data_IF_793321856192
#
_entry.id   IF_793321856192
#
_cell.length_a   1.000
_cell.length_b   1.000
_cell.length_c   1.000
_cell.angle_alpha   90.00
_cell.angle_beta   90.00
_cell.angle_gamma   90.00
#
_symmetry.space_group_name_H-M   'P 1'
#
loop_
_entity.id
_entity.type
_entity.pdbx_description
1 polymer ?
#
# COMPACT_ATOMS: atom_id res chain seq x y z
N UNK A 1 18.12 -1.52 11.21
CA UNK A 1 17.23 -0.40 11.93
C UNK A 1 16.07 -0.34 10.09
N UNK A 2 15.02 -0.82 10.24
CA UNK A 2 13.82 -0.64 9.38
C UNK A 2 13.46 1.11 8.37
N UNK A 3 13.99 1.58 7.52
CA UNK A 3 13.48 2.57 6.78
C UNK A 3 12.21 2.68 5.94
N UNK A 4 12.15 3.74 5.79
CA UNK A 4 10.68 3.82 5.03
C UNK A 4 10.69 3.71 3.31
N UNK A 5 11.67 3.26 3.08
CA UNK A 5 11.75 3.27 1.76
C UNK A 5 11.99 1.14 1.39
N UNK A 6 12.10 0.72 2.84
CA UNK A 6 11.27 -0.45 2.96
C UNK A 6 10.18 -1.17 2.74
N UNK A 7 9.21 0.18 2.96
CA UNK A 7 7.80 0.23 3.24
C UNK A 7 7.10 -0.53 2.16
N UNK A 8 6.26 -1.32 2.25
CA UNK A 8 5.71 -2.00 1.40
C UNK A 8 3.30 -1.31 1.19
N UNK A 9 3.16 -2.04 0.12
CA UNK A 9 1.46 -1.82 -0.21
C UNK A 9 0.73 -2.85 0.95
N UNK A 10 1.52 -3.99 0.95
CA UNK A 10 0.92 -4.89 2.26
C UNK A 10 1.03 -4.58 3.50
N UNK A 11 2.38 -3.84 3.81
CA UNK A 11 2.60 -3.30 4.81
C UNK A 11 1.60 -1.91 5.70
N UNK A 12 1.22 -1.32 4.44
CA UNK A 12 0.48 -0.09 4.35
C UNK A 12 -0.89 -0.79 4.97
N UNK A 13 -1.21 -1.90 4.37
CA UNK A 13 -2.52 -2.59 5.02
C UNK A 13 -2.94 -2.93 5.92
N UNK A 14 -1.63 -3.71 6.60
CA UNK A 14 -1.43 -4.37 7.95
C UNK A 14 -1.31 -2.99 8.99
N UNK A 15 -0.82 -2.38 8.78
CA UNK A 15 -0.87 -0.96 9.61
C UNK A 15 -1.76 -0.33 10.03
N UNK A 16 -2.96 -0.26 8.71
CA UNK A 16 -4.29 0.19 8.76
C UNK A 16 -5.08 -0.55 9.52
N UNK A 17 -5.05 -1.77 9.17
CA UNK A 17 -6.02 -2.48 10.22
C UNK A 17 -5.42 -3.41 11.44
N UNK A 18 -4.10 -3.60 11.32
CA UNK A 18 -3.96 -4.27 12.54
C UNK A 18 -2.44 -3.58 12.33
N UNK A 19 -1.97 -3.31 13.97
CA UNK A 19 -0.41 -2.76 14.12
C UNK A 19 0.58 -4.12 14.40
N UNK A 20 -0.53 -4.75 15.23
CA UNK A 20 0.85 -6.26 15.66
C UNK A 20 1.05 -6.75 14.23
N UNK A 21 0.03 -7.57 13.00
CA UNK A 21 0.13 -8.07 11.72
C UNK A 21 1.36 -7.11 11.22
N UNK A 22 1.05 -5.66 10.95
CA UNK A 22 2.33 -4.89 10.95
C UNK A 22 3.45 -5.50 11.16
N UNK A 23 3.59 -5.37 12.52
CA UNK A 23 4.91 -5.32 13.02
C UNK A 23 5.58 -6.87 12.53
N UNK A 24 4.65 -7.91 12.97
CA UNK A 24 5.18 -9.08 12.40
C UNK A 24 5.78 -8.98 11.01
N UNK A 25 4.91 -8.32 9.91
CA UNK A 25 4.93 -8.53 8.81
C UNK A 25 6.31 -7.71 8.46
N UNK A 26 6.92 -6.27 9.41
CA UNK A 26 8.05 -5.81 9.21
C UNK A 26 9.16 -6.55 9.83
N UNK A 27 8.93 -7.69 10.87
CA UNK A 27 9.68 -8.14 10.93
C UNK A 27 10.29 -9.56 10.33
N UNK A 28 9.92 -9.78 8.89
CA UNK A 28 10.10 -10.71 7.80
C UNK A 28 9.50 -12.15 8.35
N UNK A 29 8.22 -12.17 9.44
CA UNK A 29 7.16 -13.39 10.13
C UNK A 29 6.49 -12.92 9.10
N UNK A 30 6.47 -13.91 7.55
CA UNK A 30 5.63 -13.74 6.55
C UNK A 30 4.90 -15.13 6.67
N UNK A 31 3.11 -14.84 6.26
CA UNK A 31 2.59 -16.13 6.27
C UNK A 31 2.65 -16.78 4.51
N UNK A 32 3.14 -16.91 4.27
CA UNK A 32 2.99 -16.99 2.22
C UNK A 32 2.67 -16.42 1.29
N UNK A 33 4.03 -15.05 1.27
CA UNK A 33 3.73 -13.91 0.47
C UNK A 33 5.03 -13.67 -0.24
N UNK A 34 4.44 -13.14 -1.50
CA UNK A 34 5.77 -12.81 -2.27
C UNK A 34 6.38 -11.13 -1.94
N UNK A 35 7.51 -11.39 -2.04
CA UNK A 35 8.34 -9.89 -2.09
C UNK A 35 8.09 -8.56 -2.55
N UNK A 36 7.11 -8.03 -1.86
CA UNK A 36 6.41 -7.06 -3.21
C UNK A 36 7.32 -5.50 -3.24
N UNK A 37 8.67 -6.51 -2.54
CA UNK A 37 9.73 -4.81 -2.61
C UNK A 37 10.26 -4.79 -3.47
N UNK A 38 10.43 -6.30 -4.13
CA UNK A 38 11.24 -6.33 -5.19
C UNK A 38 9.92 -6.25 -6.42
N UNK A 39 8.92 -6.58 -6.39
CA UNK A 39 8.22 -6.37 -7.57
C UNK A 39 8.01 -4.61 -7.67
N UNK A 40 7.61 -4.21 -6.51
CA UNK A 40 7.70 -2.94 -6.62
C UNK A 40 8.55 -2.22 -7.51
N UNK A 41 10.00 -2.38 -7.05
CA UNK A 41 10.82 -1.86 -7.65
C UNK A 41 11.56 -2.09 -8.89
N UNK A 42 11.37 -3.36 -9.46
CA UNK A 42 11.26 -3.70 -10.40
C UNK A 42 10.21 -2.83 -11.77
N UNK A 43 9.09 -2.83 -11.14
CA UNK A 43 8.02 -2.09 -11.54
C UNK A 43 8.80 -0.67 -11.91
N UNK A 44 8.92 0.14 -10.87
CA UNK A 44 9.47 1.50 -11.10
C UNK A 44 10.75 1.82 -12.13
N UNK A 45 11.32 0.85 -12.05
CA UNK A 45 12.70 0.81 -13.25
C UNK A 45 12.05 0.50 -14.70
N UNK A 46 11.03 -0.45 -14.75
CA UNK A 46 10.37 -0.56 -15.95
C UNK A 46 9.61 0.85 -16.46
N UNK A 47 9.10 1.43 -15.56
CA UNK A 47 8.25 2.69 -16.14
C UNK A 47 9.95 3.74 -16.69
N UNK A 48 10.47 3.36 -15.67
CA UNK A 48 11.94 4.92 -15.89
C UNK A 48 12.39 4.65 -17.41
N UNK A 49 12.51 3.09 -17.31
CA UNK A 49 13.15 2.64 -18.18
C UNK A 49 11.87 2.72 -19.95
N UNK A 50 11.03 2.33 -19.98
CA UNK A 50 10.37 2.08 -21.21
C UNK A 50 9.15 3.23 -21.21
N UNK A 51 9.67 4.57 -19.92
CA UNK A 51 8.13 5.36 -20.28
C UNK A 51 6.85 5.11 -19.79
N UNK A 52 5.88 5.78 -19.25
CA UNK A 52 4.20 5.90 -18.78
C UNK A 52 3.84 5.00 -19.65
N UNK A 53 3.23 4.36 -20.23
CA UNK A 53 2.25 3.97 -20.94
C UNK A 53 1.24 3.06 -20.30
N UNK A 54 0.51 2.81 -20.90
CA UNK A 54 -0.36 1.54 -20.38
C UNK A 54 0.22 0.48 -19.83
N UNK A 55 0.21 0.79 -18.41
CA UNK A 55 0.31 -0.74 -17.73
C UNK A 55 -0.43 -1.26 -16.96
N UNK A 56 -0.46 -3.13 -17.44
CA UNK A 56 -0.98 -3.73 -16.36
C UNK A 56 -0.09 -4.16 -15.34
N UNK A 57 -0.14 -3.82 -14.17
CA UNK A 57 0.44 -4.18 -12.88
C UNK A 57 -0.20 -5.54 -12.73
N UNK A 58 0.11 -7.05 -12.89
CA UNK A 58 -1.04 -8.10 -12.33
C UNK A 58 -0.04 -8.36 -11.16
N UNK A 59 1.18 -8.33 -10.86
CA UNK A 59 1.91 -8.57 -9.62
C UNK A 59 1.79 -7.99 -8.48
N UNK A 60 1.29 -6.71 -9.41
CA UNK A 60 1.49 -5.61 -7.54
C UNK A 60 0.19 -5.36 -7.44
N UNK A 61 0.08 -4.17 -6.46
CA UNK A 61 -1.16 -4.30 -5.35
C UNK A 61 -2.39 -3.53 -6.35
N UNK A 62 -1.79 -2.60 -7.35
CA UNK A 62 -3.09 -2.16 -8.08
C UNK A 62 -2.55 -2.64 -9.68
N UNK A 63 -4.05 -2.52 -10.39
CA UNK A 63 -4.20 -2.98 -11.56
C UNK A 63 -3.87 -2.51 -12.73
N UNK A 64 -3.90 -1.10 -12.59
CA UNK A 64 -3.69 -0.48 -14.05
C UNK A 64 -2.84 0.95 -13.62
N UNK A 65 -1.75 1.41 -14.58
CA UNK A 65 -1.47 2.87 -14.44
C UNK A 65 -1.47 3.03 -16.53
N UNK A 66 -2.38 4.44 -15.95
CA UNK A 66 -2.67 4.85 -17.67
C UNK A 66 -2.35 6.19 -17.11
N UNK A 67 -2.03 6.60 -18.22
CA UNK A 67 -1.22 8.60 -18.58
C UNK A 67 -3.10 9.29 -19.60
N UNK A 68 -3.12 10.03 -18.93
CA UNK A 68 -4.73 10.78 -19.24
C UNK A 68 -3.92 12.09 -19.30
N UNK A 69 -4.92 13.11 -20.15
CA UNK A 69 -4.58 14.37 -20.08
C UNK A 69 -3.91 14.65 -19.14
N UNK A 70 -2.97 15.39 -19.26
CA UNK A 70 -2.87 16.16 -17.86
C UNK A 70 -2.08 15.80 -16.28
N UNK A 71 -2.47 14.15 -16.45
CA UNK A 71 -2.42 13.07 -15.31
C UNK A 71 -2.05 11.70 -15.75
N UNK A 72 -1.59 11.12 -14.33
CA UNK A 72 -1.39 9.49 -14.59
C UNK A 72 -3.11 9.31 -13.56
N UNK A 73 -3.10 8.28 -13.86
CA UNK A 73 -4.31 7.66 -13.45
C UNK A 73 -3.67 6.32 -13.14
N UNK A 74 -3.93 5.96 -11.73
CA UNK A 74 -3.70 4.53 -11.06
C UNK A 74 -5.24 3.79 -10.76
N UNK A 75 -5.60 2.94 -11.19
CA UNK A 75 -7.08 2.22 -11.28
C UNK A 75 -6.50 0.43 -10.79
N UNK A 76 -7.54 0.39 -8.93
CA UNK A 76 -7.19 -0.75 -8.73
C UNK A 76 -8.87 -1.29 -8.70
N UNK A 77 -8.90 -2.56 -8.82
CA UNK A 77 -9.96 -3.52 -8.71
C UNK A 77 -10.56 -4.17 -8.02
N UNK A 78 -11.39 -4.26 -6.91
CA UNK A 78 -11.58 -4.70 -5.23
C UNK A 78 -13.00 -5.68 -5.47
N UNK A 79 -12.93 -7.18 -5.18
CA UNK A 79 -13.84 -7.62 -5.61
C UNK A 79 -15.03 -7.10 -4.12
N UNK A 80 -14.68 -6.64 -2.96
CA UNK A 80 -15.47 -6.21 -2.24
C UNK A 80 -14.64 -5.19 -1.24
N UNK A 81 -15.75 -4.17 -0.91
CA UNK A 81 -14.58 -3.32 -0.21
C UNK A 81 -15.53 -2.94 1.35
N UNK A 82 -15.30 -4.03 1.88
CA UNK A 82 -15.66 -4.29 3.69
C UNK A 82 -15.11 -3.78 4.34
N UNK A 83 -14.02 -2.85 4.15
CA UNK A 83 -12.95 -1.99 4.49
C UNK A 83 -12.47 -0.85 3.55
N UNK A 84 -13.27 0.44 2.76
CA UNK A 84 -12.59 1.28 2.08
C UNK A 84 -11.32 1.64 2.38
N UNK A 85 -11.05 2.43 3.48
CA UNK A 85 -10.36 2.93 3.86
C UNK A 85 -8.43 2.50 4.20
N UNK A 86 -8.71 0.88 4.12
CA UNK A 86 -7.49 0.28 3.55
C UNK A 86 -7.28 0.43 2.47
N UNK A 87 -8.04 0.05 1.43
CA UNK A 87 -7.93 0.61 -0.11
C UNK A 87 -7.15 1.33 -0.19
N UNK A 88 -8.10 2.64 0.15
CA UNK A 88 -7.47 4.01 -0.13
C UNK A 88 -6.05 4.78 0.16
N UNK A 89 -5.73 3.68 1.54
CA UNK A 89 -4.30 4.28 2.02
C UNK A 89 -3.43 3.45 1.15
N UNK A 90 -3.46 2.21 1.24
CA UNK A 90 -2.37 1.01 0.05
C UNK A 90 -2.56 1.89 -1.26
N UNK A 91 -3.42 2.47 -1.91
CA UNK A 91 -4.06 3.23 -3.48
C UNK A 91 -3.12 4.72 -3.21
N UNK A 92 -2.79 5.10 -2.02
CA UNK A 92 -2.27 6.67 -1.81
C UNK A 92 -0.89 6.03 -1.36
N UNK A 93 -0.44 5.23 -1.26
CA UNK A 93 0.81 5.04 -0.95
C UNK A 93 1.21 4.97 -2.17
N UNK A 94 0.74 4.14 -3.32
CA UNK A 94 1.05 4.16 -4.80
C UNK A 94 1.38 5.37 -5.17
N UNK A 95 0.30 5.97 -5.07
CA UNK A 95 0.13 7.56 -5.78
C UNK A 95 1.56 7.97 -4.97
N UNK A 96 1.60 8.14 -3.53
CA UNK A 96 2.63 9.07 -3.30
C UNK A 96 4.16 8.49 -3.07
N UNK A 97 4.60 6.99 -4.14
CA UNK A 97 5.65 6.40 -4.58
C UNK A 97 5.46 6.75 -5.92
N UNK A 98 4.81 6.72 -7.00
CA UNK A 98 4.72 7.45 -8.43
C UNK A 98 5.29 8.94 -8.47
N UNK A 99 4.46 9.29 -7.49
CA UNK A 99 5.05 11.41 -7.13
C UNK A 99 6.12 11.45 -6.91
N UNK A 100 6.71 10.86 -5.60
CA UNK A 100 7.88 11.10 -4.89
C UNK A 100 9.03 10.45 -6.28
N UNK A 101 8.47 9.15 -6.21
CA UNK A 101 9.99 8.42 -6.74
C UNK A 101 10.16 8.59 -8.72
N UNK A 102 9.19 9.05 -9.43
CA UNK A 102 9.30 9.55 -10.47
C UNK A 102 8.92 10.92 -10.49
N UNK A 103 8.77 11.75 -9.69
CA UNK A 103 8.33 13.31 -9.50
C UNK A 103 7.71 13.88 -10.93
N UNK A 104 6.02 12.73 -10.85
CA UNK A 104 5.38 13.15 -11.49
C UNK A 104 4.69 14.10 -10.55
N UNK A 105 4.14 15.47 -11.79
CA UNK A 105 2.94 16.55 -11.49
C UNK A 105 2.13 16.46 -10.74
N UNK A 106 1.05 15.24 -11.28
CA UNK A 106 -0.08 15.06 -10.80
C UNK A 106 -0.15 13.46 -11.10
N UNK A 107 -0.99 12.59 -10.45
CA UNK A 107 -1.07 11.03 -10.42
C UNK A 107 -2.20 11.22 -9.11
N UNK A 108 -3.53 10.64 -9.86
CA UNK A 108 -4.79 10.49 -9.44
C UNK A 108 -5.34 8.73 -8.92
N UNK A 109 -5.71 8.08 -8.41
CA UNK A 109 -6.40 7.01 -8.33
C UNK A 109 -7.86 7.13 -7.88
N UNK A 110 -8.18 5.61 -8.29
CA UNK A 110 -9.60 4.62 -8.53
C UNK A 110 -9.51 3.15 -8.23
N UNK A 111 -10.30 3.28 -7.11
CA UNK A 111 -10.57 2.13 -6.31
C UNK A 111 -12.11 1.70 -6.70
N UNK A 112 -12.18 0.33 -7.63
CA UNK A 112 -13.40 0.07 -8.23
C UNK A 112 -13.82 -1.06 -7.55
N UNK A 113 -15.02 -1.27 -6.96
CA UNK A 113 -15.35 -2.49 -6.74
C UNK A 113 -16.98 -2.93 -7.05
N UNK A 114 -17.34 -3.85 -7.84
CA UNK A 114 -18.84 -3.05 -8.88
C UNK A 114 -18.97 -2.17 -9.31
N UNK A 115 -19.86 -1.51 -8.72
CA UNK A 115 -20.44 -0.30 -9.66
C UNK A 115 -19.96 1.27 -8.46
N UNK A 116 -19.04 0.68 -7.25
CA UNK A 116 -18.69 1.90 -6.50
C UNK A 116 -17.46 2.18 -7.25
N UNK A 117 -17.09 3.10 -7.14
CA UNK A 117 -15.85 4.31 -7.88
C UNK A 117 -15.59 5.29 -6.80
N UNK A 118 -14.49 5.03 -6.31
CA UNK A 118 -13.78 5.96 -5.12
C UNK A 118 -12.90 6.74 -5.92
N UNK A 119 -12.38 7.94 -5.99
CA UNK A 119 -11.54 8.79 -6.14
C UNK A 119 -10.68 8.88 -5.27
N UNK A 120 -9.30 9.33 -5.64
CA UNK A 120 -8.37 9.73 -5.20
C UNK A 120 -7.65 10.50 -5.25
N UNK A 121 -7.12 12.05 -4.87
CA UNK A 121 -6.56 13.16 -5.39
C UNK A 121 -5.22 12.75 -5.09
N UNK A 122 -4.02 13.88 -5.18
CA UNK A 122 -2.72 13.77 -4.84
C UNK A 122 -2.77 14.92 -3.83
N UNK A 123 -3.64 15.66 -3.09
CA UNK A 123 -3.83 16.94 -2.75
C UNK A 123 -2.43 16.66 -1.45
N UNK A 124 -2.47 17.65 -0.59
CA UNK A 124 -1.60 17.90 0.43
C UNK A 124 -2.37 17.54 1.95
N UNK A 125 -3.67 17.57 1.94
CA UNK A 125 -3.67 16.62 2.80
C UNK A 125 -4.00 15.15 3.14
N UNK A 126 -4.00 14.42 1.66
CA UNK A 126 -3.80 12.88 1.29
C UNK A 126 -2.32 13.10 1.84
N UNK A 127 -1.23 13.48 1.07
CA UNK A 127 0.27 13.70 1.11
C UNK A 127 0.46 13.50 2.84
N UNK A 128 0.08 14.65 3.49
CA UNK A 128 0.23 14.68 5.37
C UNK A 128 -0.02 13.09 6.03
N UNK A 129 -1.42 12.74 4.91
CA UNK A 129 -2.04 11.36 6.24
C UNK A 129 -0.97 10.56 5.58
N UNK A 130 -0.67 10.14 4.22
CA UNK A 130 0.21 8.75 4.27
C UNK A 130 1.82 9.05 4.88
N UNK A 131 2.80 10.43 4.42
CA UNK A 131 3.36 10.78 5.82
C UNK A 131 3.36 10.40 7.18
N UNK A 132 2.32 10.47 7.36
CA UNK A 132 1.95 10.35 9.00
C UNK A 132 2.00 8.40 9.07
N UNK A 133 1.07 7.70 8.29
CA UNK A 133 1.35 6.50 8.50
C UNK A 133 2.87 5.94 7.72
N UNK A 134 3.34 6.81 7.22
CA UNK A 134 4.84 5.61 6.97
C UNK A 134 5.54 5.98 7.82
N UNK A 135 5.58 7.73 8.53
CA UNK A 135 6.39 7.77 9.82
C UNK A 135 6.10 6.78 11.41
N UNK A 136 4.53 6.28 11.20
CA UNK A 136 4.08 5.41 12.25
C UNK A 136 4.69 4.06 11.80
N UNK A 137 4.67 3.39 10.52
CA UNK A 137 5.36 2.16 10.52
C UNK A 137 6.71 2.07 10.57
N UNK A 138 7.07 3.15 9.93
CA UNK A 138 8.61 3.24 10.62
C UNK A 138 8.90 2.75 11.65
N UNK A 139 8.34 3.53 13.07
CA UNK A 139 8.44 3.58 14.25
C UNK A 139 7.83 2.62 14.64
N UNK A 140 6.73 1.68 14.58
CA UNK A 140 6.21 0.37 14.64
C UNK A 140 7.47 -0.48 14.56
N UNK A 141 7.72 -0.63 13.47
CA UNK A 141 9.20 -1.11 12.82
C UNK A 141 10.30 -1.98 13.78
N UNK A 142 10.56 -0.27 14.05
CA UNK A 142 11.28 -0.44 14.88
C UNK A 142 11.48 -0.49 16.40
N UNK A 143 10.37 -0.70 16.84
CA UNK A 143 9.98 -1.50 17.93
C UNK A 143 10.87 -2.90 18.65
N UNK A 144 11.23 -2.87 19.38
CA UNK A 144 11.53 -4.45 19.55
C UNK A 144 10.99 -5.10 20.32
N UNK A 145 9.62 -4.98 20.63
CA UNK A 145 8.44 -5.88 21.16
C UNK A 145 7.16 -5.61 19.73
N UNK A 146 6.24 -6.82 19.66
CA UNK A 146 5.21 -6.52 18.96
C UNK A 146 4.04 -5.32 19.97
N UNK A 147 3.71 -5.17 19.11
CA UNK A 147 2.17 -4.02 20.09
C UNK A 147 1.20 -5.67 21.01
N UNK A 148 0.62 -5.27 22.30
CA UNK A 148 -0.25 -6.11 23.09
C UNK A 148 -1.18 -6.79 22.11
N UNK A 149 -1.20 -7.95 22.00
CA UNK A 149 -2.26 -8.82 21.72
C UNK A 149 -4.06 -7.68 22.08
N UNK A 150 -4.68 -7.94 21.21
CA UNK A 150 -6.11 -7.13 21.48
C UNK A 150 -6.60 -7.72 20.81
N UNK A 151 -8.04 -8.64 21.01
CA UNK A 151 -8.95 -9.43 20.29
C UNK A 151 -9.56 -8.35 19.41
N UNK A 152 -9.48 -8.65 17.88
CA UNK A 152 -10.71 -7.92 17.17
C UNK A 152 -11.47 -9.05 16.05
N UNK A 153 -12.86 -8.89 15.14
CA UNK A 153 -13.62 -9.82 14.70
C UNK A 153 -12.57 -10.12 13.76
N UNK A 154 -11.68 -9.61 13.25
CA UNK A 154 -10.56 -9.98 11.92
C UNK A 154 -9.92 -10.98 12.03
N UNK A 155 -9.52 -10.98 13.68
CA UNK A 155 -8.99 -12.19 13.93
C UNK A 155 -9.35 -13.48 13.69
N UNK A 156 -10.46 -13.93 13.52
CA UNK A 156 -10.67 -15.28 13.41
C UNK A 156 -10.01 -15.73 11.65
N UNK A 157 -9.91 -14.91 11.13
CA UNK A 157 -10.11 -15.08 9.72
C UNK A 157 -8.33 -14.73 9.34
N UNK A 158 -7.65 -14.46 10.46
CA UNK A 158 -6.35 -13.21 10.44
C UNK A 158 -5.20 -14.45 9.98
N UNK A 159 -4.11 -14.91 8.81
CA UNK A 159 -3.16 -15.35 8.36
C UNK A 159 -2.22 -15.78 9.40
N UNK A 160 -2.54 -14.49 10.49
CA UNK A 160 -1.48 -14.30 11.52
C UNK A 160 -1.44 -14.83 12.81
N UNK A 161 -3.07 -15.43 12.70
CA UNK A 161 -3.71 -16.01 14.34
C UNK A 161 -2.83 -16.51 15.00
N UNK A 162 -2.27 -17.65 14.19
CA UNK A 162 -1.23 -18.72 15.07
C UNK A 162 0.25 -17.99 15.93
N UNK A 163 0.83 -16.28 15.58
CA UNK A 163 1.30 -15.88 16.40
C UNK A 163 0.69 -14.89 17.35
N UNK A 164 -0.25 -14.75 17.48
CA UNK A 164 -1.07 -13.64 18.13
C UNK A 164 -1.54 -14.39 19.62
N UNK A 165 -1.71 -15.78 18.95
CA UNK A 165 -2.68 -16.47 20.28
C UNK A 165 -1.76 -17.76 21.57
#
# INVERSE_FOLDING_TARGET
>A
MFCKDQITGTLVNYYVTCKREAWLYGHNIHANQEDENMLMGKALADIKENGLQDFAFSNLKFDKLSKQRGHYLITEYKKSLKNPEVGKMQLLFYIYLLKTGLNLKEVKGKLISGKTVIAIEDNAENFTKIETILNGIAALVNEPKPPKFSPQKICESCAYRDYCI
#
